data_IF_761662513280
#
_entry.id   IF_761662513280
#
_cell.length_a   1.000
_cell.length_b   1.000
_cell.length_c   1.000
_cell.angle_alpha   90.00
_cell.angle_beta   90.00
_cell.angle_gamma   90.00
#
_symmetry.space_group_name_H-M   'P 1'
#
loop_
_entity.id
_entity.type
_entity.pdbx_description
1 polymer ?
#
# COMPACT_ATOMS: atom_id res chain seq x y z
N UNK A 1 -3.53 -3.93 7.33
CA UNK A 1 -2.62 -4.67 8.13
C UNK A 1 -1.55 -3.11 8.81
N UNK A 2 -1.19 -2.91 9.96
CA UNK A 2 -0.08 -1.92 9.75
C UNK A 2 1.28 -2.32 8.89
N UNK A 3 1.89 -1.62 8.08
CA UNK A 3 3.05 -1.65 7.27
C UNK A 3 4.11 -1.96 8.61
N UNK A 4 4.87 -3.36 8.15
CA UNK A 4 6.33 -3.45 9.50
C UNK A 4 7.33 -2.53 9.19
N UNK A 5 7.51 -2.10 10.19
CA UNK A 5 8.69 -0.88 10.29
C UNK A 5 10.13 -1.04 10.77
N UNK A 6 11.17 -0.79 10.88
CA UNK A 6 12.34 -0.74 11.27
C UNK A 6 11.92 -0.24 13.02
N UNK A 7 12.77 -0.87 14.39
CA UNK A 7 12.47 -0.29 15.47
C UNK A 7 13.37 1.06 15.62
N UNK A 8 12.90 1.74 16.36
CA UNK A 8 13.60 2.97 16.57
C UNK A 8 14.81 2.85 17.08
N UNK A 9 15.54 1.88 17.64
CA UNK A 9 16.60 2.04 18.04
C UNK A 9 17.42 1.69 17.11
N UNK A 10 16.76 1.15 15.87
CA UNK A 10 17.91 0.36 14.78
C UNK A 10 17.99 1.15 13.86
N UNK A 11 16.73 2.17 13.58
CA UNK A 11 16.89 3.14 12.53
C UNK A 11 17.56 4.28 12.64
N UNK A 12 17.49 4.84 13.73
CA UNK A 12 18.19 6.48 14.08
C UNK A 12 19.58 6.00 13.72
N UNK A 13 20.72 4.51 13.46
CA UNK A 13 22.27 5.01 13.55
C UNK A 13 22.93 4.61 11.95
N UNK A 14 21.74 4.83 11.13
CA UNK A 14 21.43 4.18 9.84
C UNK A 14 20.68 4.94 9.18
N UNK A 15 21.16 5.05 7.58
CA UNK A 15 19.77 5.34 6.66
C UNK A 15 19.42 4.16 5.69
N UNK A 16 19.20 2.67 6.22
CA UNK A 16 18.70 2.18 5.16
C UNK A 16 16.39 2.53 5.66
N UNK A 17 16.31 1.31 4.88
CA UNK A 17 14.78 1.97 4.59
C UNK A 17 14.25 1.36 5.61
N UNK A 18 13.24 2.62 6.10
CA UNK A 18 12.27 2.14 7.45
C UNK A 18 11.32 1.69 7.37
N UNK A 19 10.27 1.50 6.04
CA UNK A 19 8.95 1.39 5.76
C UNK A 19 9.59 0.01 5.15
N UNK A 20 9.17 -1.22 5.09
CA UNK A 20 9.04 -2.84 4.80
C UNK A 20 8.07 -2.95 4.39
N UNK A 21 7.93 -3.64 2.78
CA UNK A 21 7.07 -4.28 1.71
C UNK A 21 6.38 -4.44 2.82
N UNK A 22 4.64 -5.26 2.69
CA UNK A 22 3.60 -5.70 2.85
C UNK A 22 4.54 -7.02 1.98
N UNK A 23 4.05 -8.56 3.74
CA UNK A 23 4.30 -9.61 2.96
C UNK A 23 3.12 -9.61 2.08
N UNK A 24 3.32 -10.56 1.02
CA UNK A 24 2.14 -10.95 -0.07
C UNK A 24 0.97 -11.58 0.91
N UNK A 25 0.46 -11.82 2.04
CA UNK A 25 -0.85 -12.07 2.42
C UNK A 25 -0.99 -10.62 2.91
N UNK A 26 -0.25 -10.06 3.74
CA UNK A 26 -0.78 -8.99 3.87
C UNK A 26 -1.33 -7.75 2.96
N UNK A 27 -0.54 -7.40 1.54
CA UNK A 27 -1.19 -6.96 0.73
C UNK A 27 -2.47 -7.41 -0.39
N UNK A 28 -2.20 -9.12 -0.23
CA UNK A 28 -4.03 -9.48 -0.68
C UNK A 28 -4.97 -9.13 0.44
N UNK A 29 -4.58 -8.97 1.88
CA UNK A 29 -5.66 -8.49 2.90
C UNK A 29 -6.18 -6.95 2.56
N UNK A 30 -4.87 -6.02 2.54
CA UNK A 30 -4.89 -4.68 2.34
C UNK A 30 -5.81 -4.40 0.95
N UNK A 31 -5.37 -4.66 -0.11
CA UNK A 31 -6.10 -4.94 -1.07
C UNK A 31 -7.22 -4.99 -1.41
N UNK A 32 -7.58 -6.44 -0.59
CA UNK A 32 -9.62 -6.63 -0.43
C UNK A 32 -10.18 -5.56 0.30
N UNK A 33 -9.41 -4.20 1.23
CA UNK A 33 -10.42 -3.24 1.50
C UNK A 33 -10.66 -2.54 0.67
N UNK A 34 -10.51 -2.20 -0.45
CA UNK A 34 -10.69 -1.38 -1.67
C UNK A 34 -12.29 -1.76 -2.39
N UNK A 35 -12.76 -0.96 -1.92
CA UNK A 35 -14.05 -1.08 -1.87
C UNK A 35 -14.62 -1.39 -3.88
N UNK A 36 -13.74 -0.76 -4.62
CA UNK A 36 -13.98 -1.00 -6.27
C UNK A 36 -15.08 0.32 -5.57
N UNK A 37 -14.86 1.27 -5.93
CA UNK A 37 -15.78 2.82 -5.77
C UNK A 37 -16.11 2.96 -7.31
N UNK A 38 -17.63 3.23 -7.15
CA UNK A 38 -18.06 3.55 -8.95
C UNK A 38 -17.86 4.88 -9.03
N UNK A 39 -17.71 5.82 -8.05
CA UNK A 39 -16.83 6.84 -8.22
C UNK A 39 -15.48 7.03 -7.94
N UNK A 40 -14.30 6.95 -8.50
CA UNK A 40 -13.28 6.63 -8.02
C UNK A 40 -12.27 7.88 -7.91
N UNK A 41 -12.25 8.49 -6.33
CA UNK A 41 -11.86 9.97 -6.25
C UNK A 41 -10.41 9.23 -5.60
N UNK A 42 -10.12 8.46 -5.88
CA UNK A 42 -8.40 8.02 -5.79
C UNK A 42 -7.56 8.25 -6.74
N UNK A 43 -8.24 8.20 -7.89
CA UNK A 43 -7.52 8.52 -9.22
C UNK A 43 -7.72 10.10 -9.96
N UNK A 44 -9.06 10.51 -9.55
CA UNK A 44 -9.32 12.21 -9.72
C UNK A 44 -8.06 12.97 -8.84
N UNK A 45 -7.80 12.32 -7.59
CA UNK A 45 -6.97 13.25 -6.83
C UNK A 45 -4.96 12.71 -7.25
N UNK A 46 -5.00 11.65 -8.18
CA UNK A 46 -3.62 11.00 -8.12
C UNK A 46 -3.41 11.97 -9.56
N UNK A 47 -2.50 12.94 -9.29
CA UNK A 47 -1.44 14.06 -10.21
C UNK A 47 -1.77 13.76 -11.49
N UNK A 48 -1.36 12.01 -11.65
CA UNK A 48 -0.75 11.47 -13.03
C UNK A 48 -2.31 10.52 -13.33
N UNK A 49 -3.34 10.77 -12.88
CA UNK A 49 -4.46 10.24 -13.69
C UNK A 49 -4.30 8.67 -13.59
N UNK A 50 -3.82 7.91 -12.71
CA UNK A 50 -3.70 6.42 -12.44
C UNK A 50 -4.12 5.23 -12.22
N UNK A 51 -5.22 4.81 -12.57
CA UNK A 51 -6.05 4.02 -12.00
C UNK A 51 -5.16 2.90 -11.19
N UNK A 52 -5.60 3.42 -9.46
CA UNK A 52 -5.11 2.33 -8.91
C UNK A 52 -6.31 1.29 -8.86
N UNK A 53 -7.06 1.53 -8.56
CA UNK A 53 -8.12 0.29 -8.58
C UNK A 53 -7.82 -0.80 -9.36
N UNK A 54 -7.39 -1.25 -10.40
CA UNK A 54 -7.16 -1.90 -11.48
C UNK A 54 -6.27 -2.83 -10.98
N UNK A 55 -4.42 -2.68 -10.71
CA UNK A 55 -3.41 -3.05 -9.95
C UNK A 55 -4.34 -3.89 -8.86
N UNK A 56 -4.99 -2.75 -7.72
CA UNK A 56 -5.32 -3.56 -6.41
C UNK A 56 -5.97 -4.82 -6.54
N UNK A 57 -7.46 -4.46 -7.47
CA UNK A 57 -7.77 -6.22 -7.79
C UNK A 57 -7.49 -7.25 -7.94
N UNK A 58 -5.82 -6.90 -9.10
CA UNK A 58 -5.35 -7.97 -9.62
C UNK A 58 -4.21 -8.71 -7.96
N UNK A 59 -4.08 -7.85 -7.34
CA UNK A 59 -3.49 -7.99 -5.99
C UNK A 59 -4.46 -8.72 -4.96
N UNK A 60 -5.41 -8.36 -5.15
CA UNK A 60 -6.87 -8.73 -3.93
C UNK A 60 -7.03 -10.43 -4.43
N UNK A 61 -6.61 -10.90 -5.53
CA UNK A 61 -7.11 -11.97 -6.24
C UNK A 61 -6.31 -13.40 -5.61
#
# INVERSE_FOLDING_TARGET
MPIPEEPVTDRVVDFREVLHAYSKEDAIVEAQRCIQCRRPWCVEACPISQDCREYIRLIAA
#
